data_IF_990179857401
#
_entry.id   IF_990179857401
#
_cell.length_a   1.000
_cell.length_b   1.000
_cell.length_c   1.000
_cell.angle_alpha   90.00
_cell.angle_beta   90.00
_cell.angle_gamma   90.00
#
_symmetry.space_group_name_H-M   'P 1'
#
loop_
_entity.id
_entity.type
_entity.pdbx_description
1 polymer ?
#
# COMPACT_ATOMS: atom_id res chain seq x y z
N UNK A 1 -13.31 -16.21 -13.67
CA UNK A 1 -12.43 -15.80 -13.05
C UNK A 1 -11.63 -14.44 -13.03
N UNK A 2 -11.95 -13.64 -13.83
CA UNK A 2 -11.39 -12.11 -14.15
C UNK A 2 -12.61 -11.18 -14.21
N UNK A 3 -13.18 -11.15 -13.01
CA UNK A 3 -13.96 -9.38 -13.02
C UNK A 3 -14.42 -8.88 -12.00
N UNK A 4 -13.06 -9.27 -10.87
CA UNK A 4 -13.72 -8.34 -9.82
C UNK A 4 -12.60 -7.89 -8.97
N UNK A 5 -11.17 -7.84 -9.48
CA UNK A 5 -9.94 -7.45 -8.99
C UNK A 5 -9.89 -5.94 -9.40
N UNK A 6 -9.90 -4.86 -10.37
CA UNK A 6 -9.76 -3.64 -10.14
C UNK A 6 -10.53 -2.85 -8.94
N UNK A 7 -9.81 -2.32 -8.31
CA UNK A 7 -9.90 -1.21 -7.47
C UNK A 7 -11.04 -0.37 -7.45
N UNK A 8 -11.57 -0.47 -8.64
CA UNK A 8 -12.54 0.26 -9.80
C UNK A 8 -13.78 -0.48 -9.81
N UNK A 9 -14.24 -1.73 -9.02
CA UNK A 9 -15.61 -2.16 -9.02
C UNK A 9 -16.72 -2.12 -8.11
N UNK A 10 -15.98 -1.36 -7.24
CA UNK A 10 -17.04 -1.17 -5.68
C UNK A 10 -17.79 -2.11 -5.42
N UNK A 11 -17.65 -3.50 -5.72
CA UNK A 11 -17.66 -4.74 -4.91
C UNK A 11 -17.43 -5.22 -4.42
N UNK A 12 -17.57 -5.78 -2.78
CA UNK A 12 -17.20 -5.79 -1.65
C UNK A 12 -17.51 -7.33 -1.59
N UNK A 13 -16.00 -8.24 -1.59
CA UNK A 13 -16.41 -9.85 -1.86
C UNK A 13 -17.34 -10.83 -0.96
N UNK A 14 -17.87 -11.20 -1.65
CA UNK A 14 -19.14 -11.90 -1.00
C UNK A 14 -19.11 -13.01 -0.66
N UNK A 15 -17.52 -13.64 -1.23
CA UNK A 15 -17.21 -14.88 -1.02
C UNK A 15 -16.13 -15.25 0.11
N UNK A 16 -15.90 -16.41 1.02
CA UNK A 16 -14.71 -16.10 1.59
C UNK A 16 -13.20 -16.65 0.58
N UNK A 17 -13.39 -17.37 -0.70
CA UNK A 17 -12.28 -17.37 -1.74
C UNK A 17 -12.21 -15.90 -2.23
N UNK A 18 -13.27 -15.21 -2.37
CA UNK A 18 -13.04 -13.89 -2.65
C UNK A 18 -12.54 -12.85 -2.28
N UNK A 19 -12.89 -13.45 -0.91
CA UNK A 19 -11.98 -11.93 0.44
C UNK A 19 -10.23 -12.60 1.22
N UNK A 20 -10.15 -13.62 0.39
CA UNK A 20 -8.71 -14.40 0.03
C UNK A 20 -7.95 -14.01 -0.78
N UNK A 21 -8.35 -13.77 -2.15
CA UNK A 21 -7.86 -13.29 -3.13
C UNK A 21 -7.94 -11.88 -2.75
N UNK A 22 -8.47 -11.02 -2.24
CA UNK A 22 -8.61 -9.63 -1.98
C UNK A 22 -7.42 -9.48 -0.76
N UNK A 23 -7.58 -9.86 -0.24
CA UNK A 23 -6.55 -10.14 0.56
C UNK A 23 -5.09 -10.41 0.15
N UNK A 24 -4.50 -11.26 -0.77
CA UNK A 24 -3.42 -11.29 -1.04
C UNK A 24 -3.23 -10.54 -2.02
N UNK A 25 -4.16 -9.78 -2.99
CA UNK A 25 -3.30 -8.66 -3.44
C UNK A 25 -3.57 -7.44 -2.95
N UNK A 26 -3.77 -7.23 -1.61
CA UNK A 26 -3.73 -6.20 -1.16
C UNK A 26 -2.19 -6.09 0.10
N UNK A 27 -1.46 -8.10 0.21
CA UNK A 27 -0.47 -7.50 0.87
C UNK A 27 0.68 -7.40 -0.26
N UNK A 28 0.53 -8.47 -1.53
CA UNK A 28 1.14 -7.59 -2.42
C UNK A 28 1.53 -6.41 -2.75
N UNK A 29 0.50 -5.47 -2.79
CA UNK A 29 0.68 -3.99 -2.84
C UNK A 29 1.60 -3.64 -1.73
N UNK A 30 1.67 -4.39 -0.64
CA UNK A 30 2.28 -3.65 0.66
C UNK A 30 4.18 -4.34 0.70
N UNK A 31 4.84 -3.63 1.75
CA UNK A 31 6.23 -3.89 2.63
C UNK A 31 6.54 -3.37 0.75
N UNK A 32 8.15 -4.35 0.76
CA UNK A 32 8.88 -4.01 -0.19
C UNK A 32 8.93 -4.23 -1.48
N UNK A 33 7.84 -5.11 -1.90
CA UNK A 33 7.30 -5.39 -3.01
C UNK A 33 6.02 -4.15 -3.37
N UNK A 34 5.08 -3.62 -2.50
CA UNK A 34 4.63 -2.66 -2.70
C UNK A 34 5.42 -1.12 -3.19
N UNK A 35 6.69 -0.56 -2.23
CA UNK A 35 7.42 0.10 -2.25
C UNK A 35 7.97 0.53 -3.90
N UNK A 36 8.86 -0.76 -3.97
CA UNK A 36 9.25 -1.00 -5.41
C UNK A 36 8.18 -0.31 -6.70
N UNK A 37 7.06 -1.64 -7.00
CA UNK A 37 6.37 -1.23 -7.55
C UNK A 37 5.67 0.28 -7.56
N UNK A 38 5.28 0.82 -6.69
CA UNK A 38 4.79 2.28 -6.95
C UNK A 38 6.04 3.25 -7.48
N UNK A 39 7.38 2.61 -6.82
CA UNK A 39 8.57 4.05 -7.34
C UNK A 39 8.77 3.76 -8.95
N UNK A 40 8.67 2.39 -9.04
CA UNK A 40 8.50 2.18 -10.25
C UNK A 40 7.51 2.90 -11.40
N UNK A 41 6.09 2.72 -10.77
CA UNK A 41 4.79 3.47 -11.41
C UNK A 41 5.45 4.58 -11.72
N UNK A 42 5.70 5.52 -10.69
CA UNK A 42 5.82 6.75 -10.61
C UNK A 42 6.97 7.46 -11.51
N UNK A 43 8.13 6.08 -11.76
CA UNK A 43 9.11 6.77 -12.81
C UNK A 43 8.69 6.59 -13.98
N UNK A 44 8.03 5.82 -14.30
CA UNK A 44 7.72 4.85 -15.94
C UNK A 44 6.07 6.47 -16.10
N UNK A 45 5.48 7.10 -15.02
CA UNK A 45 4.69 8.33 -15.49
C UNK A 45 5.08 9.97 -15.24
N UNK A 46 6.78 9.61 -15.19
CA UNK A 46 7.21 11.05 -14.80
C UNK A 46 6.76 11.91 -13.21
N UNK A 47 6.30 11.12 -12.53
CA UNK A 47 5.80 11.94 -11.12
C UNK A 47 6.39 12.14 -10.44
N UNK A 48 6.45 12.60 -10.06
CA UNK A 48 7.58 13.44 -8.81
C UNK A 48 7.50 12.78 -7.54
N UNK A 49 8.66 13.20 -7.15
CA UNK A 49 8.52 12.14 -5.32
C UNK A 49 7.27 12.60 -4.70
N UNK A 50 6.96 13.39 -4.74
CA UNK A 50 5.49 14.03 -3.84
C UNK A 50 4.41 13.57 -4.15
N UNK A 51 4.23 12.82 -4.98
CA UNK A 51 3.13 12.12 -6.13
C UNK A 51 3.59 10.65 -4.99
N UNK A 52 4.75 10.19 -5.13
CA UNK A 52 5.00 8.82 -4.97
C UNK A 52 4.68 8.97 -3.07
N UNK A 53 5.01 9.76 -2.59
CA UNK A 53 5.18 9.65 -0.99
C UNK A 53 3.36 9.93 -0.94
N UNK A 54 2.64 10.75 -1.42
CA UNK A 54 1.51 10.96 -1.57
C UNK A 54 0.54 9.50 -1.38
N UNK A 55 0.55 8.53 -2.77
CA UNK A 55 0.36 7.22 -2.70
C UNK A 55 0.40 6.73 -1.45
N UNK A 56 1.49 6.21 -0.93
CA UNK A 56 1.38 5.95 0.06
C UNK A 56 0.25 6.34 1.25
N UNK A 57 0.22 7.72 1.63
CA UNK A 57 -0.77 8.30 2.54
C UNK A 57 -2.36 7.89 2.67
N UNK A 58 -2.19 7.99 1.14
CA UNK A 58 -3.67 8.39 0.21
C UNK A 58 -4.03 6.53 0.05
N UNK A 59 -3.86 5.49 -0.55
CA UNK A 59 -3.33 4.26 -0.25
C UNK A 59 -2.94 3.26 0.47
N UNK A 60 -1.63 3.06 0.62
CA UNK A 60 -1.21 1.77 0.50
C UNK A 60 -0.84 1.72 2.47
N UNK A 61 -0.57 3.10 3.22
CA UNK A 61 -1.08 3.20 4.45
C UNK A 61 -2.54 2.62 5.11
N UNK A 62 -3.68 2.88 4.06
CA UNK A 62 -4.84 2.46 4.43
C UNK A 62 -5.62 0.99 4.11
N UNK A 63 -4.22 0.01 3.11
CA UNK A 63 -4.90 -1.36 3.24
C UNK A 63 -4.90 -1.85 4.09
N UNK A 64 -4.29 -2.27 5.08
CA UNK A 64 -4.10 -2.74 6.17
C UNK A 64 -5.92 -3.02 7.02
N UNK A 65 -6.18 -1.72 6.39
CA UNK A 65 -8.07 -1.54 7.57
C UNK A 65 -8.47 -2.25 6.49
N UNK A 66 -8.46 -2.40 5.16
CA UNK A 66 -9.23 -2.98 4.09
C UNK A 66 -9.22 -4.94 4.05
N UNK A 67 -8.57 -5.20 4.87
CA UNK A 67 -8.17 -6.35 5.21
C UNK A 67 -9.26 -7.55 5.69
N UNK A 68 -9.48 -8.53 5.18
CA UNK A 68 -10.95 -9.78 5.40
C UNK A 68 -10.60 -10.19 6.87
N UNK A 69 -9.16 -10.72 6.37
CA UNK A 69 -9.19 -12.31 7.24
C UNK A 69 -8.23 -11.95 8.44
N UNK A 70 -7.90 -12.69 9.40
CA UNK A 70 -6.96 -12.29 11.23
C UNK A 70 -5.63 -12.41 10.30
N UNK A 71 -5.60 -13.79 9.54
CA UNK A 71 -4.08 -14.15 8.67
C UNK A 71 -3.56 -12.89 8.08
N UNK A 72 -4.66 -12.67 7.29
CA UNK A 72 -3.84 -11.83 6.12
C UNK A 72 -3.87 -9.69 6.61
N UNK A 73 -4.40 -9.81 7.80
CA UNK A 73 -4.16 -8.86 8.98
C UNK A 73 -2.55 -9.05 9.66
N UNK A 74 -2.56 -10.28 10.20
CA UNK A 74 -1.43 -10.96 10.83
C UNK A 74 -0.02 -10.36 10.39
N UNK A 75 -0.06 -10.85 9.16
CA UNK A 75 0.58 -10.54 7.84
C UNK A 75 0.96 -9.11 7.65
N UNK A 76 0.20 -8.33 7.63
CA UNK A 76 0.34 -6.61 6.98
C UNK A 76 1.24 -6.12 8.28
N UNK A 77 1.33 -6.70 9.54
CA UNK A 77 1.86 -5.88 10.89
C UNK A 77 2.96 -4.98 10.26
N UNK A 78 4.10 -6.21 9.75
CA UNK A 78 5.37 -6.21 9.32
C UNK A 78 5.88 -5.24 7.96
N UNK A 79 4.95 -5.93 7.54
CA UNK A 79 4.80 -4.78 5.95
C UNK A 79 4.25 -3.59 6.33
N UNK A 80 3.56 -3.07 7.05
CA UNK A 80 2.86 -1.78 7.17
C UNK A 80 4.07 -1.23 7.92
N UNK A 81 4.50 -1.40 8.56
CA UNK A 81 6.10 -1.43 10.05
C UNK A 81 6.97 -1.51 8.97
N UNK A 82 7.38 -1.78 8.19
CA UNK A 82 8.56 -1.61 7.41
C UNK A 82 8.30 -0.55 6.56
N UNK A 83 7.13 -0.40 5.47
CA UNK A 83 7.05 1.16 4.80
C UNK A 83 6.89 2.45 5.71
N UNK A 84 6.37 2.26 6.92
CA UNK A 84 6.59 3.59 7.61
C UNK A 84 8.20 3.74 8.04
N UNK A 85 8.86 2.82 8.46
CA UNK A 85 10.32 3.12 8.50
C UNK A 85 10.85 3.39 7.45
N UNK A 86 10.28 3.04 5.66
CA UNK A 86 10.74 3.58 4.70
C UNK A 86 10.63 5.29 4.62
N UNK A 87 9.43 5.47 4.82
CA UNK A 87 8.96 6.83 4.37
C UNK A 87 9.68 8.10 5.51
N UNK A 88 9.98 7.55 6.74
CA UNK A 88 10.60 8.13 7.80
C UNK A 88 12.48 8.35 7.21
N UNK A 89 12.81 7.08 6.80
CA UNK A 89 14.21 7.39 6.09
C UNK A 89 14.53 8.55 4.91
N UNK A 90 13.19 8.15 3.72
CA UNK A 90 12.91 8.74 2.93
C UNK A 90 13.37 10.39 2.92
N UNK A 91 12.30 10.68 4.66
CA UNK A 91 12.09 11.95 4.34
C UNK A 91 13.38 12.87 5.36
N UNK A 92 14.10 11.84 6.11
CA UNK A 92 15.58 12.59 6.09
C UNK A 92 16.32 12.86 5.27
N UNK A 93 16.25 11.80 4.63
CA UNK A 93 17.48 11.44 2.90
C UNK A 93 16.89 12.91 2.24
N UNK A 94 15.72 13.07 2.36
CA UNK A 94 15.17 14.55 0.91
C UNK A 94 15.15 15.07 1.77
N UNK A 95 15.89 16.54 1.76
CA UNK A 95 14.72 17.55 2.06
C UNK A 95 13.87 18.40 1.07
N UNK A 96 12.60 18.98 2.29
CA UNK A 96 11.90 19.63 1.64
C UNK A 96 10.53 18.24 1.61
N UNK A 97 10.73 16.87 1.69
CA UNK A 97 9.56 16.61 2.10
C UNK A 97 8.54 16.75 3.08
N UNK A 98 7.89 17.05 3.12
CA UNK A 98 7.38 17.44 4.61
C UNK A 98 7.04 15.96 5.56
N UNK A 99 8.25 16.05 6.48
CA UNK A 99 8.17 15.46 7.95
C UNK A 99 6.64 15.63 8.21
N UNK A 100 5.79 13.98 7.97
CA UNK A 100 4.45 14.19 9.42
C UNK A 100 5.23 13.97 10.37
N UNK A 101 4.56 14.99 11.46
CA UNK A 101 4.44 14.88 12.49
C UNK A 101 4.73 14.12 13.56
N UNK A 102 5.50 13.53 14.04
CA UNK A 102 6.08 12.67 15.20
C UNK A 102 4.74 12.44 16.13
N UNK A 103 3.60 11.93 16.17
CA UNK A 103 2.72 11.99 16.90
C UNK A 103 2.80 10.92 18.55
#
# INVERSE_FOLDING_TARGET
MIKAHSYTGGRRPGTMESRILSDADKLDAMGTIGIYRAAMYSAEHGRPLSDFVAHFHEKLLRLPSQLYTPQARAMAVERYEFMLEYLRQLGLEVKGLASPPLE
#
